data_IF_215468537538
#
_entry.id   IF_215468537538
#
_cell.length_a   1.000
_cell.length_b   1.000
_cell.length_c   1.000
_cell.angle_alpha   90.00
_cell.angle_beta   90.00
_cell.angle_gamma   90.00
#
_symmetry.space_group_name_H-M   'P 1'
#
loop_
_entity.id
_entity.type
_entity.pdbx_description
1 polymer ?
#
# COMPACT_ATOMS: atom_id res chain seq x y z
N UNK A 1 -3.41 36.00 2.65
CA UNK A 1 -1.28 35.74 3.31
C UNK A 1 -1.22 34.29 2.76
N UNK A 2 -1.25 33.96 1.93
CA UNK A 2 -0.27 32.48 1.79
C UNK A 2 0.84 32.74 1.12
N UNK A 3 1.43 31.97 2.00
CA UNK A 3 3.53 31.79 1.98
C UNK A 3 3.21 30.45 1.00
N UNK A 4 4.09 30.64 -0.02
CA UNK A 4 4.31 29.97 -1.28
C UNK A 4 5.85 29.19 -0.25
N UNK A 5 5.88 27.87 -1.09
CA UNK A 5 7.45 27.30 -0.44
C UNK A 5 8.13 27.31 -1.64
N UNK A 6 9.26 27.95 -0.68
CA UNK A 6 10.66 28.46 -1.59
C UNK A 6 11.30 27.15 -2.31
N UNK A 7 11.27 26.64 -3.44
CA UNK A 7 12.17 25.80 -4.77
C UNK A 7 13.25 26.35 -4.81
N UNK A 8 14.34 25.43 -4.08
CA UNK A 8 15.86 25.38 -4.77
C UNK A 8 16.07 24.66 -6.05
N UNK A 9 16.84 25.22 -7.04
CA UNK A 9 17.32 24.72 -7.82
C UNK A 9 17.98 22.91 -7.95
N UNK A 10 17.55 22.52 -8.75
CA UNK A 10 17.05 21.03 -8.91
C UNK A 10 18.24 20.38 -9.41
N UNK A 11 18.91 18.90 -9.13
CA UNK A 11 19.45 17.99 -9.54
C UNK A 11 18.22 16.76 -9.84
N UNK A 12 17.97 16.45 -11.06
CA UNK A 12 16.91 15.29 -11.72
C UNK A 12 17.38 13.85 -11.26
N UNK A 13 16.85 13.54 -11.03
CA UNK A 13 17.13 11.79 -10.25
C UNK A 13 16.19 10.87 -9.43
N UNK A 14 15.56 9.94 -10.18
CA UNK A 14 14.49 9.39 -8.78
C UNK A 14 15.73 8.24 -8.54
N UNK A 15 15.98 9.02 -7.51
CA UNK A 15 17.00 7.53 -6.69
C UNK A 15 16.47 6.98 -5.61
N UNK A 16 15.68 5.50 -5.82
CA UNK A 16 15.97 4.34 -4.90
C UNK A 16 16.74 4.59 -3.90
N UNK A 17 16.87 4.66 -2.37
CA UNK A 17 18.15 4.62 -2.01
C UNK A 17 18.88 3.61 -2.41
N UNK A 18 20.01 4.10 -2.68
CA UNK A 18 21.25 2.62 -2.96
C UNK A 18 21.76 2.35 -1.10
N UNK A 19 21.43 1.28 -0.78
CA UNK A 19 22.10 0.87 0.42
C UNK A 19 23.55 0.44 0.22
N UNK A 20 24.39 1.55 -0.16
CA UNK A 20 26.04 1.03 -0.34
C UNK A 20 26.47 0.72 0.83
N UNK A 21 27.28 -0.39 1.57
CA UNK A 21 28.15 -0.98 2.00
C UNK A 21 29.36 -1.40 1.58
N UNK A 22 30.33 -0.41 1.27
CA UNK A 22 31.73 -0.08 1.13
C UNK A 22 32.14 0.49 -0.71
N UNK A 23 30.93 1.56 -1.52
CA UNK A 23 31.23 2.71 -1.87
C UNK A 23 31.33 1.40 -3.32
N UNK A 24 31.23 0.49 -3.62
CA UNK A 24 31.08 -0.21 -5.04
C UNK A 24 29.85 -0.50 -5.75
N UNK A 25 29.46 0.29 -6.69
CA UNK A 25 28.29 -0.26 -7.63
C UNK A 25 28.31 -1.49 -7.65
N UNK A 26 27.36 -2.28 -7.41
CA UNK A 26 27.16 -3.48 -7.61
C UNK A 26 26.76 -3.84 -8.74
N UNK A 27 27.18 -4.21 -10.09
CA UNK A 27 26.34 -4.29 -11.59
C UNK A 27 24.80 -5.13 -11.36
N UNK A 28 24.18 -5.05 -11.78
CA UNK A 28 22.61 -5.64 -11.81
C UNK A 28 22.79 -7.21 -12.03
N UNK A 29 24.14 -7.87 -12.74
CA UNK A 29 23.69 -9.16 -12.36
C UNK A 29 24.26 -9.51 -11.78
N UNK A 30 25.29 -8.83 -10.44
CA UNK A 30 26.05 -9.06 -9.39
C UNK A 30 24.75 -9.42 -8.42
N UNK A 31 23.89 -8.32 -8.14
CA UNK A 31 22.88 -8.24 -7.80
C UNK A 31 22.03 -9.17 -7.67
N UNK A 32 21.60 -9.69 -8.70
CA UNK A 32 20.79 -10.85 -9.49
C UNK A 32 21.67 -12.27 -8.58
N UNK A 33 22.73 -12.36 -8.91
CA UNK A 33 23.39 -13.33 -8.27
C UNK A 33 23.12 -13.55 -6.44
N UNK A 34 23.38 -12.42 -6.11
CA UNK A 34 23.19 -12.35 -4.79
C UNK A 34 21.86 -12.84 -4.20
N UNK A 35 20.62 -11.77 -5.16
CA UNK A 35 19.43 -12.54 -4.76
C UNK A 35 19.76 -13.86 -4.54
N UNK A 36 19.97 -14.79 -6.03
CA UNK A 36 19.73 -16.33 -6.27
C UNK A 36 20.51 -16.92 -4.59
N UNK A 37 21.75 -16.35 -4.39
CA UNK A 37 22.36 -17.31 -3.60
C UNK A 37 21.36 -17.10 -2.17
N UNK A 38 20.55 -15.97 -1.63
CA UNK A 38 19.89 -15.89 -0.70
C UNK A 38 19.18 -16.72 -0.58
N UNK A 39 18.54 -16.36 -1.90
CA UNK A 39 17.17 -17.57 -2.06
C UNK A 39 17.68 -19.24 -1.83
N UNK A 40 18.28 -19.33 -2.05
CA UNK A 40 19.05 -20.59 -2.00
C UNK A 40 19.72 -21.24 -0.76
N UNK A 41 20.22 -20.29 -0.07
CA UNK A 41 20.31 -20.04 1.53
C UNK A 41 19.26 -20.14 2.27
N UNK A 42 18.06 -19.60 2.40
CA UNK A 42 16.82 -19.96 2.91
C UNK A 42 16.08 -21.13 2.87
N UNK A 43 16.27 -21.33 1.61
CA UNK A 43 15.96 -23.01 1.26
C UNK A 43 16.67 -23.88 2.12
N UNK A 44 17.90 -23.61 1.85
CA UNK A 44 18.82 -24.33 3.19
C UNK A 44 18.33 -24.45 4.62
N UNK A 45 18.00 -22.70 4.93
CA UNK A 45 17.45 -22.80 6.16
C UNK A 45 16.38 -23.41 6.35
N UNK A 46 15.07 -23.44 6.08
CA UNK A 46 14.06 -23.96 6.10
C UNK A 46 14.30 -25.03 6.32
N UNK A 47 15.18 -25.98 5.10
CA UNK A 47 14.92 -27.37 5.21
C UNK A 47 15.82 -27.92 6.93
N UNK A 48 16.98 -27.12 7.26
CA UNK A 48 17.45 -27.16 8.15
C UNK A 48 16.49 -27.04 9.48
N UNK A 49 15.68 -26.12 9.38
CA UNK A 49 14.71 -26.03 10.59
C UNK A 49 13.57 -27.13 10.84
N UNK A 50 13.47 -27.82 9.64
CA UNK A 50 11.75 -28.30 9.07
C UNK A 50 12.13 -29.61 9.20
N UNK A 51 13.51 -29.93 9.10
CA UNK A 51 14.14 -31.57 9.12
C UNK A 51 15.12 -32.15 10.07
N UNK A 52 15.85 -31.15 10.55
CA UNK A 52 16.92 -31.66 11.37
C UNK A 52 16.31 -31.57 12.99
N UNK A 53 16.26 -32.71 13.56
CA UNK A 53 15.62 -32.23 15.37
C UNK A 53 16.97 -31.39 16.10
N UNK A 54 15.72 -30.90 16.53
CA UNK A 54 16.50 -29.74 17.51
C UNK A 54 16.67 -30.70 18.91
N UNK A 55 18.09 -31.09 19.10
CA UNK A 55 18.42 -32.01 19.74
C UNK A 55 19.32 -31.05 21.08
N UNK A 56 18.63 -31.18 22.30
CA UNK A 56 19.58 -30.70 23.45
C UNK A 56 19.87 -31.70 24.39
N UNK A 57 21.43 -31.63 24.06
CA UNK A 57 22.61 -32.42 24.36
C UNK A 57 22.67 -32.46 25.88
N UNK A 58 22.10 -31.94 26.33
CA UNK A 58 22.95 -31.14 27.97
C UNK A 58 21.06 -31.68 29.08
N UNK A 59 20.75 -32.87 28.70
CA UNK A 59 19.33 -33.11 29.55
C UNK A 59 19.88 -33.90 30.42
N UNK A 60 19.80 -33.14 31.93
CA UNK A 60 19.66 -34.15 32.72
C UNK A 60 18.64 -35.10 33.49
N UNK A 61 18.23 -36.39 33.79
CA UNK A 61 17.63 -37.30 33.99
C UNK A 61 16.49 -36.83 35.35
N UNK A 62 15.19 -37.18 34.45
CA UNK A 62 13.75 -36.77 35.05
C UNK A 62 13.88 -36.63 36.27
N UNK A 63 14.34 -37.18 36.84
CA UNK A 63 14.67 -37.31 38.52
C UNK A 63 15.90 -36.82 39.50
N UNK A 64 16.53 -36.25 39.03
CA UNK A 64 18.20 -35.39 39.07
C UNK A 64 17.14 -34.41 39.83
N UNK A 65 17.83 -33.36 41.00
CA UNK A 65 17.78 -32.50 41.65
C UNK A 65 18.27 -31.34 41.32
N UNK A 66 17.42 -30.19 40.89
CA UNK A 66 17.77 -29.09 40.50
C UNK A 66 19.54 -28.47 40.31
N UNK A 67 20.10 -28.51 39.32
CA UNK A 67 21.61 -27.87 39.13
C UNK A 67 21.75 -26.71 39.22
N UNK A 68 22.84 -26.09 39.55
CA UNK A 68 23.09 -24.45 39.91
C UNK A 68 23.18 -24.02 38.68
N UNK A 69 23.41 -24.65 37.36
CA UNK A 69 22.93 -23.77 35.98
C UNK A 69 21.64 -24.00 35.54
N UNK A 70 20.59 -24.46 35.98
CA UNK A 70 19.36 -25.02 35.73
C UNK A 70 18.48 -23.34 35.62
N UNK A 71 18.43 -22.59 36.79
CA UNK A 71 17.91 -21.23 36.96
C UNK A 71 18.96 -20.24 35.38
N UNK A 72 19.73 -20.50 35.07
CA UNK A 72 19.80 -20.09 33.79
C UNK A 72 19.24 -20.62 32.62
N UNK A 73 19.58 -21.85 32.59
CA UNK A 73 18.99 -22.22 31.60
C UNK A 73 16.98 -22.17 31.21
N UNK A 74 16.45 -21.92 32.20
CA UNK A 74 15.22 -21.28 32.44
C UNK A 74 15.07 -20.00 32.34
N UNK A 75 15.67 -18.86 32.29
CA UNK A 75 15.68 -17.88 32.33
C UNK A 75 15.93 -17.39 30.99
N UNK A 76 17.26 -18.45 29.84
CA UNK A 76 16.99 -18.18 28.87
C UNK A 76 15.72 -18.59 27.95
N UNK A 77 15.35 -19.70 27.71
CA UNK A 77 14.55 -20.00 27.70
C UNK A 77 12.86 -19.59 27.74
N UNK A 78 12.97 -19.06 29.18
CA UNK A 78 11.55 -17.79 28.93
C UNK A 78 11.74 -16.85 28.33
N UNK A 79 12.62 -16.41 28.23
CA UNK A 79 13.03 -14.97 27.17
C UNK A 79 12.96 -15.52 25.53
N UNK A 80 13.47 -16.47 25.46
CA UNK A 80 13.40 -16.89 24.15
C UNK A 80 11.59 -17.19 23.89
N UNK A 81 11.26 -17.81 24.67
CA UNK A 81 9.70 -17.82 24.68
C UNK A 81 8.83 -16.36 24.63
N UNK A 82 9.25 -15.61 25.39
CA UNK A 82 8.69 -14.17 25.83
C UNK A 82 8.63 -13.63 24.21
N UNK A 83 10.13 -13.48 23.58
CA UNK A 83 10.17 -12.56 22.62
C UNK A 83 9.97 -13.49 21.61
N UNK A 84 9.60 -14.58 21.04
CA UNK A 84 8.19 -15.80 19.90
C UNK A 84 6.88 -15.14 20.25
N UNK A 85 6.57 -14.90 21.68
CA UNK A 85 5.11 -14.17 21.48
C UNK A 85 5.01 -12.77 21.35
N UNK A 86 5.82 -12.09 21.57
CA UNK A 86 5.72 -10.76 21.21
C UNK A 86 6.22 -10.49 19.75
N UNK A 87 6.54 -11.22 18.80
CA UNK A 87 6.85 -10.86 17.51
C UNK A 87 5.37 -11.70 16.55
N UNK A 88 5.30 -12.97 17.33
CA UNK A 88 3.68 -13.52 16.56
C UNK A 88 2.56 -12.25 17.04
N UNK A 89 2.42 -11.33 18.26
CA UNK A 89 1.62 -10.36 18.70
C UNK A 89 1.55 -9.06 17.74
N UNK A 90 3.05 -9.04 17.26
CA UNK A 90 3.13 -7.89 16.37
C UNK A 90 2.44 -8.33 14.92
N UNK A 91 3.47 -9.07 14.62
CA UNK A 91 2.55 -9.98 13.36
C UNK A 91 1.51 -10.01 12.91
N UNK A 92 0.48 -10.60 14.56
CA UNK A 92 -0.42 -10.02 13.97
C UNK A 92 -1.49 -8.81 13.64
N UNK A 93 -0.76 -8.00 14.81
CA UNK A 93 -1.10 -6.87 15.05
C UNK A 93 -0.85 -5.72 13.20
N UNK A 94 0.27 -6.16 12.94
CA UNK A 94 0.20 -5.65 11.67
C UNK A 94 -0.54 -6.36 10.46
N UNK A 95 -1.21 -7.35 10.41
CA UNK A 95 -1.49 -8.38 9.77
C UNK A 95 -2.71 -6.93 9.77
N UNK A 96 -3.53 -7.19 10.57
CA UNK A 96 -5.17 -6.40 10.71
C UNK A 96 -5.02 -4.96 10.72
N UNK A 97 -3.68 -4.06 10.94
CA UNK A 97 -3.64 -2.91 9.90
C UNK A 97 -3.61 -3.23 8.63
N UNK A 98 -3.28 -3.67 8.23
CA UNK A 98 -2.73 -4.29 6.52
C UNK A 98 -4.04 -4.32 5.94
N UNK A 99 -5.01 -5.22 6.93
CA UNK A 99 -6.24 -5.67 6.68
C UNK A 99 -7.39 -4.43 6.09
N UNK A 100 -7.51 -3.62 7.27
CA UNK A 100 -8.24 -2.71 7.61
C UNK A 100 -7.75 -1.92 7.11
N UNK A 101 -6.97 -1.26 6.63
CA UNK A 101 -6.25 -0.15 5.20
C UNK A 101 -6.84 -0.41 3.92
N UNK A 102 -6.34 -1.88 3.54
CA UNK A 102 -6.54 -2.25 2.13
C UNK A 102 -8.47 -2.30 1.96
N UNK A 103 -9.05 -2.36 3.10
CA UNK A 103 -10.70 -2.64 3.07
C UNK A 103 -11.07 -1.04 3.01
N UNK A 104 -10.45 0.17 3.73
CA UNK A 104 -10.79 1.41 3.85
C UNK A 104 -10.14 2.10 2.62
N UNK A 105 -9.22 1.84 1.74
CA UNK A 105 -8.45 1.92 0.37
C UNK A 105 -9.82 1.07 -0.78
N UNK A 106 -10.42 0.32 -0.95
CA UNK A 106 -11.13 -0.19 -1.83
C UNK A 106 -12.26 0.28 -1.79
N UNK A 107 -12.73 0.66 -0.39
CA UNK A 107 -14.14 1.48 -0.01
C UNK A 107 -13.81 2.99 -0.66
N UNK A 108 -13.04 3.46 -0.24
CA UNK A 108 -12.88 4.98 -1.20
C UNK A 108 -12.87 4.80 -2.70
N UNK A 109 -12.05 3.95 -2.97
CA UNK A 109 -11.72 3.86 -4.70
C UNK A 109 -13.25 3.60 -4.88
N UNK A 110 -13.84 2.75 -4.44
CA UNK A 110 -15.59 2.32 -5.49
C UNK A 110 -16.42 3.47 -5.16
N UNK A 111 -15.79 4.27 -3.66
CA UNK A 111 -16.75 5.37 -3.63
C UNK A 111 -16.26 6.42 -4.93
N UNK A 112 -15.17 6.80 -5.11
CA UNK A 112 -14.82 7.64 -6.25
C UNK A 112 -15.07 7.53 -7.57
N UNK A 113 -14.80 6.04 -8.25
CA UNK A 113 -15.16 5.17 -8.87
C UNK A 113 -17.12 5.41 -9.05
N UNK A 114 -17.81 5.28 -8.47
CA UNK A 114 -19.09 5.25 -8.36
C UNK A 114 -19.93 7.04 -8.55
N UNK A 115 -19.18 7.99 -7.91
CA UNK A 115 -19.01 9.46 -8.36
C UNK A 115 -18.59 10.07 -9.75
N UNK A 116 -17.35 9.05 -10.25
CA UNK A 116 -16.98 9.31 -11.16
C UNK A 116 -17.58 8.85 -12.72
N UNK A 117 -18.26 7.53 -12.27
CA UNK A 117 -19.31 7.21 -13.26
C UNK A 117 -20.65 8.11 -13.39
N UNK A 118 -21.04 7.96 -12.15
CA UNK A 118 -21.79 9.30 -12.23
C UNK A 118 -21.81 10.05 -13.12
N UNK A 119 -20.73 11.25 -13.09
CA UNK A 119 -20.35 12.31 -13.64
C UNK A 119 -19.95 11.77 -15.07
N UNK A 120 -19.67 10.63 -15.35
CA UNK A 120 -19.30 10.45 -16.80
C UNK A 120 -20.48 10.21 -17.30
N UNK A 121 -21.32 9.44 -16.96
CA UNK A 121 -22.35 8.82 -17.42
C UNK A 121 -23.79 9.99 -17.78
N UNK A 122 -23.70 11.30 -17.01
CA UNK A 122 -23.83 12.45 -17.48
C UNK A 122 -23.56 12.92 -18.26
N UNK A 123 -22.25 13.34 -18.47
CA UNK A 123 -21.61 13.91 -20.24
C UNK A 123 -21.91 13.44 -21.24
N UNK A 124 -21.77 12.00 -21.07
CA UNK A 124 -22.13 11.29 -22.52
C UNK A 124 -23.36 11.72 -22.61
N UNK A 125 -24.64 11.03 -21.65
CA UNK A 125 -25.79 11.47 -22.07
C UNK A 125 -26.22 13.16 -22.84
N UNK A 126 -25.59 13.88 -22.35
CA UNK A 126 -25.72 15.50 -22.81
C UNK A 126 -24.66 15.38 -24.18
N UNK A 127 -23.65 14.75 -24.48
CA UNK A 127 -22.80 14.99 -25.84
C UNK A 127 -23.68 13.93 -26.90
N UNK A 128 -24.55 12.82 -26.54
CA UNK A 128 -25.36 12.18 -27.01
C UNK A 128 -26.56 13.47 -27.39
N UNK A 129 -27.13 13.91 -26.87
CA UNK A 129 -28.19 15.17 -26.92
C UNK A 129 -27.77 15.93 -28.09
N UNK A 130 -26.46 16.57 -27.45
CA UNK A 130 -26.08 17.36 -28.65
C UNK A 130 -25.94 16.96 -29.99
N UNK A 131 -25.40 15.60 -30.29
CA UNK A 131 -25.16 15.29 -31.50
C UNK A 131 -26.54 14.51 -31.84
N UNK A 132 -27.40 14.22 -31.49
CA UNK A 132 -28.70 14.08 -31.96
C UNK A 132 -29.29 15.36 -32.47
N UNK A 133 -29.12 16.81 -31.63
CA UNK A 133 -29.94 17.69 -32.41
C UNK A 133 -29.06 18.47 -33.24
N UNK A 134 -27.79 18.23 -33.56
CA UNK A 134 -26.87 18.97 -34.50
C UNK A 134 -27.37 18.09 -36.22
N UNK A 135 -27.02 16.70 -35.81
CA UNK A 135 -27.50 15.91 -36.92
C UNK A 135 -28.94 16.55 -37.31
N UNK A 136 -30.04 16.65 -36.93
CA UNK A 136 -31.45 16.70 -37.08
C UNK A 136 -31.65 18.98 -37.72
N UNK A 137 -30.39 19.13 -37.25
CA UNK A 137 -30.45 20.96 -38.26
C UNK A 137 -29.79 20.15 -39.47
N UNK A 138 -29.36 19.50 -40.20
CA UNK A 138 -28.61 19.22 -41.34
C UNK A 138 -29.75 18.98 -42.55
N UNK A 139 -31.07 19.12 -42.48
CA UNK A 139 -32.02 18.65 -43.19
C UNK A 139 -32.98 19.95 -43.46
N UNK A 140 -33.04 20.89 -42.97
CA UNK A 140 -34.25 21.81 -43.44
C UNK A 140 -33.10 23.18 -43.40
N UNK A 141 -32.82 23.57 -44.72
CA UNK A 141 -31.91 24.76 -45.21
C UNK A 141 -32.15 26.29 -44.30
N UNK A 142 -31.64 26.91 -44.19
CA UNK A 142 -31.67 28.32 -44.65
C UNK A 142 -32.26 29.28 -43.22
N UNK A 143 -30.96 29.71 -42.52
CA UNK A 143 -31.42 31.32 -42.19
C UNK A 143 -30.58 31.76 -40.55
N UNK A 144 -30.11 33.08 -41.00
CA UNK A 144 -29.66 33.91 -40.13
C UNK A 144 -29.13 33.55 -38.37
N UNK A 145 -27.67 34.43 -38.63
CA UNK A 145 -27.33 33.79 -36.64
C UNK A 145 -28.52 35.09 -35.82
N UNK A 146 -28.91 34.83 -34.98
CA UNK A 146 -29.56 35.96 -33.68
C UNK A 146 -29.58 35.43 -32.39
N UNK A 147 -29.25 36.13 -31.33
CA UNK A 147 -29.33 36.36 -29.84
C UNK A 147 -30.31 35.57 -29.18
N UNK A 148 -29.75 35.15 -28.33
CA UNK A 148 -31.25 35.35 -26.86
C UNK A 148 -31.18 33.60 -26.28
N UNK A 149 -30.70 32.78 -25.63
CA UNK A 149 -31.47 32.33 -24.79
C UNK A 149 -30.74 31.59 -23.56
N UNK A 150 -31.03 32.77 -22.80
CA UNK A 150 -30.30 32.77 -21.16
C UNK A 150 -31.59 31.72 -20.67
N UNK A 151 -31.17 31.05 -19.48
CA UNK A 151 -31.79 30.37 -18.68
C UNK A 151 -32.45 29.30 -18.92
N UNK A 152 -31.63 28.18 -18.28
CA UNK A 152 -32.56 27.47 -16.95
C UNK A 152 -30.95 26.53 -16.20
N UNK A 153 -30.67 27.61 -15.14
CA UNK A 153 -29.75 26.72 -13.82
C UNK A 153 -30.53 25.28 -13.24
N UNK A 154 -29.48 24.42 -13.15
CA UNK A 154 -29.57 23.49 -12.11
C UNK A 154 -28.50 24.31 -11.15
N UNK A 155 -28.79 25.05 -10.42
CA UNK A 155 -28.08 25.13 -9.00
C UNK A 155 -28.42 24.30 -7.87
N UNK A 156 -27.55 23.24 -7.10
CA UNK A 156 -27.95 22.59 -6.12
C UNK A 156 -28.21 21.19 -6.07
N UNK A 157 -27.05 20.31 -5.13
CA UNK A 157 -26.57 20.94 -4.20
C UNK A 157 -25.30 19.93 -3.92
N UNK A 158 -24.31 20.82 -2.93
CA UNK A 158 -23.14 20.27 -2.52
C UNK A 158 -23.46 18.86 -1.68
N UNK A 159 -22.38 18.60 -1.52
CA UNK A 159 -22.15 17.29 -1.03
C UNK A 159 -20.96 16.97 -0.60
N UNK A 160 -20.24 17.56 -0.25
CA UNK A 160 -18.84 17.75 0.42
C UNK A 160 -19.21 16.99 1.33
N UNK A 161 -18.49 15.53 1.84
CA UNK A 161 -18.48 14.88 2.65
C UNK A 161 -17.51 15.58 3.15
N UNK A 162 -17.11 16.44 4.02
CA UNK A 162 -16.09 17.25 4.95
C UNK A 162 -15.23 16.05 5.46
N UNK A 163 -13.94 16.27 4.98
CA UNK A 163 -12.48 15.90 5.17
C UNK A 163 -12.71 16.10 6.86
N UNK A 164 -13.31 15.65 7.59
CA UNK A 164 -13.11 15.59 9.37
C UNK A 164 -11.40 15.93 9.44
N UNK A 165 -10.80 16.91 10.20
CA UNK A 165 -9.31 16.64 10.57
C UNK A 165 -9.05 15.25 11.51
N UNK A 166 -8.07 14.52 11.17
CA UNK A 166 -7.45 14.04 12.20
C UNK A 166 -6.89 14.65 13.03
N UNK A 167 -7.61 15.19 14.16
CA UNK A 167 -6.57 15.09 15.52
C UNK A 167 -6.03 13.95 15.55
#
# INVERSE_FOLDING_TARGET
MSIQPYVGPGRGGSETALVTFGGQELSQAELEKRQKDAEELEEKLKFITEKVPNRIVQVMGSNAGAGSGEFHMYRMARRRELMRLERMEEESKQRQLDEEFREKKQRLDAEEEAKTAKRRAKRLKQKAKKRAKAGRTDGVGGGVPGAAARASGSSDSEDDPGVVPLD
#
